data_IF_805664452848
#
_entry.id   IF_805664452848
#
_cell.length_a   1.000
_cell.length_b   1.000
_cell.length_c   1.000
_cell.angle_alpha   90.00
_cell.angle_beta   90.00
_cell.angle_gamma   90.00
#
_symmetry.space_group_name_H-M   'P 1'
#
loop_
_entity.id
_entity.type
_entity.pdbx_description
1 polymer ?
#
# COMPACT_ATOMS: atom_id res chain seq x y z
N UNK A 1 11.71 22.77 -14.88
CA UNK A 1 11.61 21.60 -14.75
C UNK A 1 12.22 21.38 -13.25
N UNK A 2 12.34 20.28 -12.41
CA UNK A 2 11.73 20.39 -10.95
C UNK A 2 13.65 19.96 -10.62
N UNK A 3 13.71 20.79 -10.11
CA UNK A 3 15.43 21.04 -9.62
C UNK A 3 15.82 19.07 -9.26
N UNK A 4 17.44 18.56 -9.50
CA UNK A 4 17.90 17.20 -8.94
C UNK A 4 17.36 17.40 -6.89
N UNK A 5 17.49 18.41 -7.06
CA UNK A 5 17.41 18.49 -5.42
C UNK A 5 15.98 18.28 -4.65
N UNK A 6 14.99 19.37 -5.72
CA UNK A 6 13.73 18.97 -5.13
C UNK A 6 12.90 17.80 -5.52
N UNK A 7 13.28 16.84 -6.52
CA UNK A 7 12.56 15.68 -6.95
C UNK A 7 13.54 15.09 -5.36
N UNK A 8 14.84 14.61 -5.25
CA UNK A 8 15.04 13.88 -3.35
C UNK A 8 14.27 14.25 -2.53
N UNK A 9 14.16 16.02 -2.22
CA UNK A 9 12.91 16.02 -1.16
C UNK A 9 11.98 15.93 -1.29
N UNK A 10 10.96 15.92 -2.55
CA UNK A 10 10.12 15.11 -2.52
C UNK A 10 10.09 13.54 -2.36
N UNK A 11 11.18 12.56 -2.85
CA UNK A 11 11.50 11.15 -2.25
C UNK A 11 11.07 11.24 -0.84
N UNK A 12 11.79 12.33 0.11
CA UNK A 12 12.24 11.86 1.57
C UNK A 12 10.83 12.17 2.17
N UNK A 13 10.01 13.32 1.66
CA UNK A 13 8.89 13.77 2.39
C UNK A 13 7.72 12.36 1.80
N UNK A 14 8.03 11.93 1.24
CA UNK A 14 6.84 11.04 0.23
C UNK A 14 6.98 9.58 1.55
N UNK A 15 8.74 8.99 1.06
CA UNK A 15 8.79 7.96 2.40
C UNK A 15 9.03 8.65 3.45
N UNK A 16 9.07 9.32 4.44
CA UNK A 16 8.81 9.51 5.39
C UNK A 16 7.09 9.57 5.56
N UNK A 17 6.40 10.31 4.83
CA UNK A 17 4.64 10.10 5.21
C UNK A 17 4.53 8.84 5.03
N UNK A 18 4.70 7.61 4.09
CA UNK A 18 4.65 6.14 4.45
C UNK A 18 5.09 6.03 5.27
N UNK A 19 5.92 5.96 5.44
CA UNK A 19 6.94 5.00 7.21
C UNK A 19 6.08 5.89 8.58
N UNK A 20 5.82 6.98 8.05
CA UNK A 20 4.27 7.21 9.60
C UNK A 20 3.24 6.16 9.68
N UNK A 21 2.38 6.02 8.42
CA UNK A 21 1.37 5.10 8.48
C UNK A 21 1.51 3.42 9.34
N UNK A 22 2.54 3.23 9.27
CA UNK A 22 2.90 2.17 10.75
C UNK A 22 2.48 2.67 12.04
N UNK A 23 2.81 3.21 12.33
CA UNK A 23 2.97 3.69 13.66
C UNK A 23 1.18 3.95 14.03
N UNK A 24 1.04 5.14 12.88
CA UNK A 24 -0.57 5.25 13.04
C UNK A 24 -1.52 4.09 12.71
N UNK A 25 -0.86 3.30 12.14
CA UNK A 25 -2.03 1.85 11.99
C UNK A 25 -2.09 1.56 13.24
N UNK A 26 -1.07 0.60 13.60
CA UNK A 26 -1.09 0.55 15.36
C UNK A 26 -1.80 0.82 16.49
N UNK A 27 -1.89 2.53 16.43
CA UNK A 27 -2.64 3.26 17.46
C UNK A 27 -4.29 3.43 16.54
N UNK A 28 -4.37 3.35 15.52
CA UNK A 28 -5.91 3.13 15.04
C UNK A 28 -6.58 1.88 15.15
N UNK A 29 -5.99 0.48 15.11
CA UNK A 29 -6.75 -0.47 15.30
C UNK A 29 -5.76 -1.10 17.12
N UNK A 30 -5.18 -0.52 17.49
CA UNK A 30 -5.05 -0.59 19.14
C UNK A 30 -6.09 -0.15 19.69
N UNK A 31 -6.91 1.47 19.31
CA UNK A 31 -7.89 2.20 19.74
C UNK A 31 -9.19 1.11 19.02
N UNK A 32 -9.40 0.02 18.52
CA UNK A 32 -10.64 -0.46 18.72
C UNK A 32 -11.25 -0.32 17.10
N UNK A 33 -10.66 0.42 16.36
CA UNK A 33 -11.23 0.96 15.45
C UNK A 33 -10.90 -0.15 14.28
N UNK A 34 -12.41 -0.79 13.79
CA UNK A 34 -12.26 -1.60 12.13
C UNK A 34 -12.03 -1.68 11.58
N UNK A 35 -10.69 -2.89 10.18
CA UNK A 35 -10.45 -2.11 9.77
C UNK A 35 -10.83 -1.72 8.44
N UNK A 36 -11.93 -2.07 7.62
CA UNK A 36 -12.87 -1.80 6.80
C UNK A 36 -13.47 -0.95 6.90
N UNK A 37 -13.58 0.33 8.32
CA UNK A 37 -14.57 1.55 8.86
C UNK A 37 -13.03 2.37 8.11
N UNK A 38 -11.99 1.84 8.46
CA UNK A 38 -10.45 2.97 8.23
C UNK A 38 -10.28 2.71 6.86
N UNK A 39 -10.12 1.66 6.05
CA UNK A 39 -10.26 1.78 4.34
C UNK A 39 -11.45 2.42 3.89
N UNK A 40 -12.67 2.61 4.31
CA UNK A 40 -13.34 3.03 3.34
C UNK A 40 -13.19 4.23 3.52
N UNK A 41 -12.96 5.13 4.92
CA UNK A 41 -12.68 6.50 5.29
C UNK A 41 -11.26 7.11 4.31
N UNK A 42 -10.24 6.25 4.49
CA UNK A 42 -8.75 6.56 3.74
C UNK A 42 -9.26 6.86 2.12
N UNK A 43 -9.81 5.47 1.68
CA UNK A 43 -10.60 5.56 0.27
C UNK A 43 -11.56 6.78 -0.37
N UNK A 44 -12.51 6.93 0.96
CA UNK A 44 -13.13 8.30 0.70
C UNK A 44 -12.76 9.81 0.93
N UNK A 45 -11.42 10.34 1.34
CA UNK A 45 -10.79 11.08 1.41
C UNK A 45 -9.76 11.05 0.83
N UNK A 46 -9.11 10.08 0.13
CA UNK A 46 -8.37 9.53 -0.93
C UNK A 46 -8.89 10.34 -2.25
N UNK A 47 -10.47 9.59 -2.49
CA UNK A 47 -11.56 10.33 -3.74
C UNK A 47 -11.42 11.47 -3.56
N UNK A 48 -12.11 12.24 -2.19
CA UNK A 48 -12.33 13.83 -2.26
C UNK A 48 -11.11 14.93 -2.49
N UNK A 49 -10.11 14.13 -1.61
CA UNK A 49 -8.56 15.27 -2.27
C UNK A 49 -8.11 15.14 -3.85
N UNK A 50 -7.97 14.11 -4.43
CA UNK A 50 -7.47 13.37 -5.65
C UNK A 50 -8.98 14.67 -6.33
N UNK A 51 -10.25 13.93 -6.20
CA UNK A 51 -11.36 14.53 -7.32
C UNK A 51 -11.38 15.61 -7.13
N UNK A 52 -11.10 16.54 -6.35
CA UNK A 52 -11.35 17.97 -5.82
C UNK A 52 -10.08 18.75 -6.47
N UNK A 53 -8.98 17.95 -6.34
CA UNK A 53 -7.80 18.35 -7.49
C UNK A 53 -7.86 18.54 -9.07
N UNK A 54 -8.64 17.54 -9.15
CA UNK A 54 -8.82 17.18 -10.42
C UNK A 54 -10.65 18.32 -11.48
N UNK A 55 -10.85 18.03 -10.39
CA UNK A 55 -11.96 18.75 -10.39
C UNK A 55 -11.14 20.72 -11.13
N UNK A 56 -10.67 21.12 -9.90
CA UNK A 56 -9.90 22.48 -10.25
C UNK A 56 -9.29 22.21 -11.40
N UNK A 57 -8.99 21.54 -12.08
CA UNK A 57 -7.77 21.66 -12.82
C UNK A 57 -8.83 21.43 -14.60
N UNK A 58 -9.99 21.11 -13.99
CA UNK A 58 -10.98 20.74 -15.31
C UNK A 58 -10.19 19.54 -15.64
N UNK A 59 -9.64 18.54 -15.14
CA UNK A 59 -9.47 16.98 -16.01
C UNK A 59 -10.01 16.00 -15.33
N UNK A 60 -11.18 15.96 -14.47
CA UNK A 60 -11.81 14.67 -14.16
C UNK A 60 -11.70 13.54 -15.18
N UNK A 61 -11.69 12.57 -14.10
CA UNK A 61 -11.26 11.49 -15.31
C UNK A 61 -12.66 10.32 -15.09
N UNK A 62 -12.87 10.31 -16.37
CA UNK A 62 -14.18 8.99 -17.37
C UNK A 62 -13.79 7.73 -17.01
N UNK A 63 -14.38 6.83 -16.07
CA UNK A 63 -14.74 5.62 -15.87
C UNK A 63 -15.10 4.75 -17.12
N UNK A 64 -14.35 4.42 -17.97
CA UNK A 64 -14.80 3.56 -19.25
C UNK A 64 -14.20 2.42 -19.07
N UNK A 65 -15.20 1.68 -19.81
CA UNK A 65 -14.82 0.29 -19.84
C UNK A 65 -13.00 -0.34 -19.80
N UNK A 66 -12.43 0.39 -20.91
CA UNK A 66 -11.63 -0.10 -20.87
C UNK A 66 -10.65 -0.02 -19.94
N UNK A 67 -10.94 1.22 -19.24
CA UNK A 67 -10.25 2.06 -18.03
C UNK A 67 -10.68 1.02 -16.49
N UNK A 68 -12.02 0.24 -16.64
CA UNK A 68 -12.31 -0.39 -15.70
C UNK A 68 -11.04 -1.88 -15.45
N UNK A 69 -10.28 -2.85 -16.14
CA UNK A 69 -9.46 -3.71 -15.33
C UNK A 69 -8.64 -2.87 -14.21
N UNK A 70 -7.64 -2.01 -14.74
CA UNK A 70 -6.85 -1.57 -14.14
C UNK A 70 -7.06 -0.80 -13.17
N UNK A 71 -8.28 0.18 -12.85
CA UNK A 71 -8.41 0.60 -11.69
C UNK A 71 -9.48 -0.53 -10.52
N UNK A 72 -10.30 -1.57 -11.30
CA UNK A 72 -9.92 -2.96 -10.43
C UNK A 72 -9.04 -3.04 -9.56
N UNK A 73 -7.70 -3.68 -10.53
CA UNK A 73 -6.96 -4.21 -9.98
C UNK A 73 -6.02 -3.02 -9.16
N UNK A 74 -5.89 -1.77 -9.23
CA UNK A 74 -5.63 -0.78 -7.95
C UNK A 74 -6.09 -0.39 -7.18
N UNK A 75 -7.49 -0.73 -7.24
CA UNK A 75 -8.34 -0.96 -6.09
C UNK A 75 -7.83 -1.91 -5.14
N UNK A 76 -8.30 -3.23 -5.56
CA UNK A 76 -7.69 -4.34 -5.08
C UNK A 76 -6.57 -4.26 -4.27
N UNK A 77 -5.53 -4.18 -5.02
CA UNK A 77 -4.01 -5.01 -5.05
C UNK A 77 -3.22 -3.84 -4.32
N UNK A 78 -3.44 -2.38 -4.66
CA UNK A 78 -3.15 -1.24 -3.84
C UNK A 78 -3.66 -0.71 -3.00
N UNK A 79 -5.18 -1.33 -2.19
CA UNK A 79 -5.73 -0.62 -1.47
C UNK A 79 -6.55 -1.81 -0.28
N UNK A 80 -7.59 -1.97 -0.92
CA UNK A 80 -8.52 -3.33 -0.60
C UNK A 80 -7.80 -4.29 0.34
N UNK A 81 -7.32 -4.97 -0.52
CA UNK A 81 -6.40 -6.55 0.09
C UNK A 81 -5.26 -5.90 1.00
N UNK A 82 -4.26 -4.91 0.76
CA UNK A 82 -3.14 -5.38 1.44
C UNK A 82 -3.50 -4.42 3.52
N UNK A 83 -4.61 -3.65 3.15
CA UNK A 83 -4.82 -2.93 3.99
C UNK A 83 -5.90 -3.57 4.95
N UNK A 84 -6.48 -4.59 4.32
CA UNK A 84 -7.11 -5.09 5.27
C UNK A 84 -6.38 -6.48 5.94
N UNK A 85 -5.50 -6.83 5.52
CA UNK A 85 -4.18 -8.24 6.26
C UNK A 85 -3.22 -6.84 6.88
N UNK A 86 -3.01 -5.82 6.39
CA UNK A 86 -2.12 -5.34 6.93
C UNK A 86 -2.73 -5.10 8.17
N UNK A 87 -4.00 -4.21 8.26
CA UNK A 87 -4.51 -4.11 9.56
C UNK A 87 -5.19 -4.92 10.47
N UNK A 88 -5.39 -5.86 10.40
CA UNK A 88 -5.42 -7.42 11.07
C UNK A 88 -4.18 -7.73 11.58
N UNK A 89 -3.03 -7.79 10.44
CA UNK A 89 -2.12 -8.17 11.26
C UNK A 89 -1.17 -7.62 12.46
N UNK A 90 -1.27 -5.92 12.22
CA UNK A 90 -1.16 -4.82 12.74
C UNK A 90 -1.61 -4.60 14.16
N UNK A 91 -3.02 -5.57 14.03
CA UNK A 91 -3.64 -5.56 15.58
C UNK A 91 -2.65 -6.21 16.46
N UNK A 92 -1.98 -7.51 15.84
CA UNK A 92 -0.91 -8.67 17.00
C UNK A 92 0.28 -8.53 16.67
N UNK A 93 1.04 -7.83 15.47
CA UNK A 93 2.35 -7.58 15.28
C UNK A 93 2.39 -6.26 15.88
N UNK A 94 3.69 -6.15 16.75
CA UNK A 94 4.39 -4.76 16.66
C UNK A 94 5.02 -4.10 15.43
N UNK A 95 4.86 -2.71 15.68
CA UNK A 95 5.00 -1.64 14.15
C UNK A 95 5.89 -1.70 13.50
N UNK A 96 7.25 -2.17 14.50
CA UNK A 96 8.61 -2.50 13.91
C UNK A 96 8.39 -3.10 13.27
N UNK A 97 7.86 -4.63 13.58
CA UNK A 97 8.32 -6.29 12.62
C UNK A 97 6.67 -6.10 11.71
N UNK A 98 5.78 -5.19 11.11
CA UNK A 98 5.16 -4.42 10.38
C UNK A 98 6.03 -3.17 9.24
N UNK A 99 6.74 -2.93 9.38
CA UNK A 99 7.93 -1.79 8.91
C UNK A 99 8.96 -2.94 8.49
N UNK A 100 9.31 -4.00 8.87
CA UNK A 100 10.21 -5.13 8.27
C UNK A 100 9.93 -5.47 7.23
N UNK A 101 8.20 -6.38 7.55
CA UNK A 101 7.50 -6.83 6.38
C UNK A 101 7.06 -5.77 5.24
N UNK A 102 6.73 -4.60 5.28
CA UNK A 102 7.07 -4.22 4.25
C UNK A 102 7.96 -3.44 3.95
N UNK A 103 9.08 -3.57 4.30
CA UNK A 103 10.10 -3.25 3.20
C UNK A 103 10.92 -4.57 2.53
N UNK A 104 9.92 -5.79 2.30
CA UNK A 104 10.23 -6.73 1.53
C UNK A 104 9.65 -6.66 0.25
N UNK A 105 8.41 -5.60 0.16
CA UNK A 105 7.94 -5.21 -1.05
C UNK A 105 9.19 -5.07 -2.63
N UNK A 106 10.16 -4.55 -2.33
CA UNK A 106 11.10 -5.02 -3.42
C UNK A 106 11.61 -6.31 -3.72
N UNK A 107 11.62 -7.02 -3.03
CA UNK A 107 11.89 -8.61 -2.72
C UNK A 107 10.70 -9.36 -3.49
N UNK A 108 9.29 -8.88 -3.04
CA UNK A 108 8.48 -9.44 -4.06
C UNK A 108 8.22 -9.18 -5.48
N UNK A 109 8.50 -7.45 -5.51
CA UNK A 109 8.48 -6.78 -7.04
C UNK A 109 9.70 -7.10 -8.16
N UNK A 110 10.85 -7.77 -7.61
CA UNK A 110 11.84 -8.16 -8.19
C UNK A 110 11.60 -9.84 -9.33
N UNK A 111 11.30 -11.02 -8.22
CA UNK A 111 10.97 -11.88 -9.09
C UNK A 111 9.85 -11.72 -9.87
N UNK A 112 8.43 -11.32 -9.50
CA UNK A 112 7.36 -10.81 -9.97
C UNK A 112 7.85 -10.15 -11.45
N UNK A 113 8.80 -9.07 -11.52
CA UNK A 113 8.99 -8.43 -12.65
C UNK A 113 10.20 -8.85 -13.93
N UNK A 114 10.81 -10.24 -13.14
CA UNK A 114 11.68 -11.13 -13.95
C UNK A 114 10.61 -12.22 -14.37
N UNK A 115 9.53 -12.62 -14.23
CA UNK A 115 8.55 -13.58 -13.81
C UNK A 115 7.57 -12.97 -15.22
N UNK A 116 7.65 -11.78 -15.43
CA UNK A 116 6.51 -11.06 -16.31
C UNK A 116 7.95 -10.37 -17.32
N UNK A 117 9.16 -10.73 -17.57
CA UNK A 117 9.54 -10.13 -18.54
C UNK A 117 9.68 -8.72 -18.88
N UNK A 118 9.90 -7.96 -17.64
CA UNK A 118 9.90 -6.39 -17.58
C UNK A 118 11.35 -5.88 -16.92
N UNK A 119 11.58 -6.96 -16.17
CA UNK A 119 13.32 -6.45 -15.98
C UNK A 119 14.29 -8.32 -15.79
N UNK A 120 15.67 -8.32 -16.18
CA UNK A 120 16.49 -8.82 -15.87
C UNK A 120 17.00 -9.38 -14.78
N UNK A 121 17.81 -10.44 -14.32
CA UNK A 121 17.96 -10.72 -13.34
C UNK A 121 19.57 -10.07 -13.29
N UNK A 122 19.46 -9.67 -11.75
CA UNK A 122 20.76 -9.14 -11.38
C UNK A 122 21.53 -9.25 -10.03
N UNK A 123 22.17 -9.53 -9.95
CA UNK A 123 23.05 -10.28 -8.23
C UNK A 123 23.42 -8.80 -7.98
N UNK A 124 23.30 -7.74 -8.23
CA UNK A 124 23.60 -6.37 -7.57
C UNK A 124 22.40 -6.00 -7.68
N UNK A 125 21.48 -5.74 -7.29
CA UNK A 125 19.63 -5.62 -6.98
C UNK A 125 19.66 -6.37 -5.95
N UNK A 126 19.90 -8.24 -6.18
CA UNK A 126 19.96 -9.10 -5.11
C UNK A 126 20.20 -9.09 -3.69
N UNK A 127 21.75 -8.87 -3.90
CA UNK A 127 22.61 -8.07 -2.68
C UNK A 127 22.23 -6.77 -1.87
N UNK A 128 21.75 -5.88 -3.25
CA UNK A 128 21.27 -4.76 -2.60
C UNK A 128 19.97 -4.69 -1.46
N UNK A 129 19.15 -5.76 -1.99
CA UNK A 129 17.84 -5.60 -1.44
C UNK A 129 18.32 -6.60 -0.33
N UNK A 130 19.12 -7.64 0.00
CA UNK A 130 19.07 -8.12 0.82
C UNK A 130 19.84 -7.62 2.51
N UNK A 131 20.90 -6.78 1.47
CA UNK A 131 21.25 -5.49 2.52
C UNK A 131 20.58 -4.39 3.28
N UNK A 132 19.95 -3.74 2.05
CA UNK A 132 18.28 -2.86 3.20
C UNK A 132 18.01 -4.16 3.76
N UNK A 133 17.50 -4.69 3.12
CA UNK A 133 16.27 -5.71 4.40
C UNK A 133 17.10 -6.25 5.84
N UNK A 134 18.27 -6.33 5.49
CA UNK A 134 19.19 -6.10 6.53
C UNK A 134 18.90 -5.47 7.81
N UNK A 135 19.21 -4.10 7.21
CA UNK A 135 19.66 -2.86 7.75
C UNK A 135 18.07 -2.98 8.61
N UNK A 136 17.38 -2.59 7.60
CA UNK A 136 15.58 -2.43 8.13
C UNK A 136 15.30 -3.43 9.70
N UNK A 137 15.55 -4.66 9.00
CA UNK A 137 15.71 -5.42 10.20
C UNK A 137 16.54 -5.29 11.60
N UNK A 138 17.69 -4.57 11.41
CA UNK A 138 18.67 -4.49 12.86
C UNK A 138 18.21 -3.27 13.55
N UNK A 139 17.16 -2.35 12.66
CA UNK A 139 16.75 -0.86 13.39
C UNK A 139 15.32 -1.43 14.29
N UNK A 140 14.55 -2.02 13.34
CA UNK A 140 13.23 -2.36 13.63
C UNK A 140 12.95 -3.30 14.56
N UNK A 141 13.86 -4.63 14.69
CA UNK A 141 13.88 -5.38 15.80
C UNK A 141 14.51 -4.89 17.37
N UNK A 142 13.58 -5.42 18.05
CA UNK A 142 13.93 -5.06 19.24
C UNK A 142 15.34 -6.00 20.16
N UNK A 143 16.49 -5.44 20.36
CA UNK A 143 17.40 -6.44 20.91
C UNK A 143 16.41 -7.18 22.29
N UNK A 144 16.44 -8.43 21.89
CA UNK A 144 16.26 -9.60 22.84
C UNK A 144 14.61 -9.88 22.72
N UNK A 145 13.76 -9.39 22.15
CA UNK A 145 12.42 -9.81 21.79
C UNK A 145 12.45 -10.38 20.58
N UNK A 146 12.18 -11.98 20.74
CA UNK A 146 11.36 -12.38 19.43
C UNK A 146 9.98 -12.47 19.66
N UNK A 147 9.46 -12.36 18.60
CA UNK A 147 7.66 -12.49 19.03
C UNK A 147 7.36 -13.91 19.91
N UNK A 148 6.08 -13.24 20.60
CA UNK A 148 4.88 -14.34 21.05
C UNK A 148 5.10 -15.55 19.64
N UNK A 149 5.24 -16.82 20.12
CA UNK A 149 4.97 -18.25 19.27
C UNK A 149 3.73 -17.51 18.51
N UNK A 150 2.47 -16.68 19.28
CA UNK A 150 0.99 -16.71 18.60
C UNK A 150 1.13 -15.36 17.67
N UNK A 151 2.14 -14.47 17.51
CA UNK A 151 2.54 -14.07 17.20
C UNK A 151 2.86 -13.88 15.48
N UNK A 152 3.71 -15.20 15.20
CA UNK A 152 4.15 -15.87 14.32
C UNK A 152 3.66 -15.95 13.40
N UNK A 153 1.91 -16.68 13.69
CA UNK A 153 1.09 -16.96 12.89
C UNK A 153 0.56 -15.77 11.89
N UNK A 154 0.57 -14.48 12.77
CA UNK A 154 0.13 -13.43 11.64
C UNK A 154 1.18 -13.01 10.54
N UNK A 155 2.65 -13.21 10.48
CA UNK A 155 3.74 -13.18 9.82
C UNK A 155 3.05 -13.29 7.95
N UNK A 156 2.77 -14.75 8.12
CA UNK A 156 1.88 -14.86 6.77
C UNK A 156 0.66 -13.97 6.24
N UNK A 157 0.11 -13.54 7.03
CA UNK A 157 -1.06 -12.80 6.94
C UNK A 157 -0.19 -11.22 6.47
N UNK A 158 0.73 -10.63 7.34
CA UNK A 158 1.12 -9.48 6.91
C UNK A 158 1.93 -9.34 5.72
N UNK A 159 2.58 -10.60 5.22
CA UNK A 159 3.07 -10.74 3.80
C UNK A 159 2.50 -10.76 2.22
N UNK A 160 1.15 -10.51 2.94
CA UNK A 160 0.07 -10.36 1.47
C UNK A 160 -0.03 -9.06 1.42
N UNK A 161 0.36 -8.20 2.12
CA UNK A 161 0.51 -6.49 1.67
C UNK A 161 1.56 -6.07 0.44
N UNK A 162 2.98 -6.91 1.47
CA UNK A 162 3.89 -6.40 0.07
C UNK A 162 3.72 -7.02 -1.30
N UNK A 163 3.43 -8.36 -0.82
CA UNK A 163 2.89 -8.97 -2.32
C UNK A 163 2.33 -8.72 -3.48
N UNK A 164 0.79 -8.16 -2.46
CA UNK A 164 -0.22 -7.42 -3.36
C UNK A 164 0.58 -6.05 -3.95
N UNK A 165 1.64 -5.13 -3.45
CA UNK A 165 1.83 -3.69 -3.63
C UNK A 165 2.54 -4.13 -5.03
N UNK A 166 3.66 -5.28 -4.61
CA UNK A 166 4.63 -6.03 -5.89
C UNK A 166 3.88 -6.32 -7.16
N UNK A 167 2.91 -6.84 -6.91
CA UNK A 167 2.20 -7.52 -8.23
C UNK A 167 1.39 -5.99 -8.88
N UNK A 168 0.43 -5.22 -8.29
CA UNK A 168 0.09 -4.02 -8.59
C UNK A 168 1.35 -3.21 -9.72
N UNK A 169 2.31 -2.81 -8.56
CA UNK A 169 3.24 -2.44 -9.23
C UNK A 169 4.00 -2.56 -9.96
N UNK A 170 3.88 -3.90 -10.30
CA UNK A 170 4.20 -4.79 -11.78
C UNK A 170 3.15 -4.73 -12.83
N UNK A 171 2.01 -5.03 -12.66
CA UNK A 171 0.84 -5.07 -13.59
C UNK A 171 0.49 -3.24 -13.88
N UNK A 172 0.71 -2.54 -13.16
CA UNK A 172 0.72 -1.26 -13.63
C UNK A 172 1.81 -0.88 -14.81
N UNK A 173 3.16 -1.26 -14.69
CA UNK A 173 3.84 -0.99 -15.35
C UNK A 173 4.01 -1.71 -16.90
N UNK A 174 3.46 -3.30 -16.56
CA UNK A 174 3.40 -3.97 -17.81
C UNK A 174 1.88 -3.38 -18.67
N UNK A 175 0.81 -3.26 -18.17
CA UNK A 175 -0.73 -2.86 -18.54
C UNK A 175 -0.62 -1.77 -19.07
N UNK A 176 -0.13 -0.18 -18.32
CA UNK A 176 0.23 0.68 -18.37
C UNK A 176 -0.83 1.35 -17.70
N UNK A 177 -1.77 2.82 -17.52
CA UNK A 177 -2.75 3.50 -16.77
C UNK A 177 -4.10 4.24 -17.61
N UNK A 178 -4.20 2.53 -18.88
CA UNK A 178 -5.31 3.30 -19.87
C UNK A 178 -5.31 4.75 -20.00
N UNK A 179 -4.47 5.27 -19.86
CA UNK A 179 -4.50 6.87 -20.59
C UNK A 179 -4.80 7.61 -19.39
N UNK A 180 -4.69 7.41 -18.02
CA UNK A 180 -5.30 7.84 -16.95
C UNK A 180 -3.93 8.72 -16.29
N UNK A 181 -3.70 9.61 -15.67
CA UNK A 181 -2.71 10.45 -15.16
C UNK A 181 -2.67 9.64 -14.16
N UNK A 182 -1.52 9.41 -12.98
CA UNK A 182 -1.49 9.01 -11.67
C UNK A 182 -2.61 9.44 -11.04
N UNK A 183 -2.79 10.39 -10.40
CA UNK A 183 -3.81 11.17 -9.88
C UNK A 183 -4.98 10.57 -10.36
N UNK A 184 -5.11 10.54 -11.38
CA UNK A 184 -6.69 10.08 -12.26
C UNK A 184 -7.11 8.27 -12.11
N UNK A 185 -6.00 7.50 -11.84
CA UNK A 185 -6.22 6.39 -11.60
C UNK A 185 -6.45 6.62 -10.29
N UNK A 186 -5.74 6.98 -9.26
CA UNK A 186 -5.92 6.42 -7.75
C UNK A 186 -7.23 7.25 -7.78
N UNK A 187 -7.63 8.53 -8.04
CA UNK A 187 -9.37 9.57 -7.78
C UNK A 187 -10.52 7.70 -7.92
N UNK A 188 -10.28 7.44 -9.25
CA UNK A 188 -11.08 5.91 -9.53
C UNK A 188 -10.90 5.21 -9.22
N UNK A 189 -9.83 4.64 -8.17
CA UNK A 189 -9.83 3.63 -7.75
C UNK A 189 -10.09 3.69 -5.91
N UNK A 190 -9.46 5.09 -5.62
CA UNK A 190 -10.18 5.55 -4.35
C UNK A 190 -11.72 5.22 -4.19
N UNK A 191 -12.63 6.33 -5.31
CA UNK A 191 -14.23 6.13 -5.48
C UNK A 191 -14.25 4.30 -5.24
N UNK A 192 -14.01 3.53 -6.34
CA UNK A 192 -13.91 2.09 -6.53
C UNK A 192 -14.25 1.36 -4.54
N UNK A 193 -12.58 1.34 -4.75
CA UNK A 193 -12.34 0.98 -2.90
C UNK A 193 -13.78 1.93 -2.30
N UNK A 194 -13.84 2.74 -1.87
CA UNK A 194 -14.72 3.19 -0.43
C UNK A 194 -16.17 2.59 -0.98
N UNK A 195 -16.25 2.29 -2.36
CA UNK A 195 -17.52 2.19 -2.80
C UNK A 195 -18.03 0.13 -2.13
N UNK A 196 -16.71 -0.37 -2.54
CA UNK A 196 -16.59 -1.87 -1.59
C UNK A 196 -16.19 -1.92 -0.48
N UNK A 197 -15.63 -1.06 0.08
CA UNK A 197 -15.51 -1.05 1.84
C UNK A 197 -16.67 -0.47 2.57
N UNK A 198 -17.56 0.28 2.31
CA UNK A 198 -18.99 0.62 2.49
C UNK A 198 -19.71 -0.29 2.96
N UNK A 199 -20.01 -1.17 1.91
CA UNK A 199 -20.68 -2.47 2.76
C UNK A 199 -20.34 -3.25 3.78
N UNK A 200 -18.61 -3.35 3.57
CA UNK A 200 -18.41 -4.23 4.40
C UNK A 200 -18.02 -3.70 5.40
N UNK A 201 -17.88 -2.14 5.36
CA UNK A 201 -17.78 -1.88 6.94
C UNK A 201 -18.86 -1.69 7.79
N UNK A 202 -20.32 -1.42 7.46
CA UNK A 202 -21.96 -1.89 7.87
C UNK A 202 -21.66 -2.75 8.21
N UNK A 203 -21.76 -4.09 7.45
CA UNK A 203 -22.18 -5.42 7.66
C UNK A 203 -21.06 -6.17 8.69
N UNK A 204 -19.88 -5.83 8.68
CA UNK A 204 -19.16 -6.05 9.77
C UNK A 204 -18.77 -5.24 11.21
N UNK A 205 -19.89 -4.35 11.06
CA UNK A 205 -20.23 -3.52 12.27
C UNK A 205 -18.56 -2.61 12.38
N UNK A 206 -17.76 -2.41 11.53
CA UNK A 206 -16.36 -1.63 11.80
C UNK A 206 -16.98 -0.45 11.15
N UNK A 207 -18.20 0.13 11.25
CA UNK A 207 -18.48 1.65 11.28
C UNK A 207 -17.95 2.54 11.92
N UNK A 208 -17.00 3.48 11.40
CA UNK A 208 -16.79 4.42 12.76
C UNK A 208 -17.90 5.80 12.11
N UNK A 209 -18.78 6.38 12.76
CA UNK A 209 -18.98 7.63 13.01
C UNK A 209 -18.02 8.92 12.62
N UNK A 210 -17.97 9.33 11.66
CA UNK A 210 -17.21 10.90 11.39
C UNK A 210 -17.45 11.57 12.82
#
# INVERSE_FOLDING_TARGET
MISRFGLSLALVVMGAGWGLTQPLTKIAVSSGYGHFGLIFWQMTLGALLTGGLLAARGTLPRLTRERLPIVILVAALGTLLPNTTSYQAAFHLPSGVMSIIIATVPMFAFPVALMLGIDRFSMRRLAGLAIGLAGVALIALPRGSLPDPAMLAWIPVALVAPLCYALEGNAVNRMGTAGLSAVGLLCLASILGAAVALPLALASGHWIAP
#
